data_IF_936435966506
#
_entry.id   IF_936435966506
#
_cell.length_a   1.000
_cell.length_b   1.000
_cell.length_c   1.000
_cell.angle_alpha   90.00
_cell.angle_beta   90.00
_cell.angle_gamma   90.00
#
_symmetry.space_group_name_H-M   'P 1'
#
loop_
_entity.id
_entity.type
_entity.pdbx_description
1 polymer ?
#
# COMPACT_ATOMS: atom_id res chain seq x y z
N UNK A 1 5.98 -36.97 -39.11
CA UNK A 1 5.93 -37.57 -37.76
C UNK A 1 5.98 -36.26 -37.12
N UNK A 2 6.81 -35.56 -36.33
CA UNK A 2 7.04 -34.60 -36.07
C UNK A 2 6.34 -33.10 -35.90
N UNK A 3 5.74 -32.90 -36.86
CA UNK A 3 4.41 -31.83 -37.00
C UNK A 3 3.43 -31.86 -36.62
N UNK A 4 2.90 -33.33 -35.90
CA UNK A 4 1.66 -33.25 -35.01
C UNK A 4 1.45 -34.03 -33.94
N UNK A 5 2.84 -33.83 -33.29
CA UNK A 5 3.30 -34.23 -31.77
C UNK A 5 3.25 -32.65 -31.00
N UNK A 6 2.56 -32.91 -29.87
CA UNK A 6 2.43 -31.72 -28.82
C UNK A 6 4.18 -31.55 -28.70
N UNK A 7 4.28 -30.37 -27.87
CA UNK A 7 5.81 -30.34 -27.64
C UNK A 7 5.87 -30.38 -26.30
N UNK A 8 6.53 -31.03 -25.73
CA UNK A 8 7.23 -31.14 -24.12
C UNK A 8 7.48 -29.63 -23.51
N UNK A 9 7.16 -29.19 -22.18
CA UNK A 9 7.69 -28.46 -21.61
C UNK A 9 8.92 -27.33 -21.31
N UNK A 10 9.90 -28.27 -21.59
CA UNK A 10 11.31 -27.66 -22.35
C UNK A 10 11.01 -27.12 -23.71
N UNK A 11 10.39 -27.85 -24.73
CA UNK A 11 10.76 -27.46 -25.94
C UNK A 11 9.74 -26.12 -26.22
N UNK A 12 8.56 -25.93 -25.12
CA UNK A 12 7.99 -24.94 -25.10
C UNK A 12 8.97 -23.23 -24.64
N UNK A 13 9.26 -23.94 -23.70
CA UNK A 13 10.39 -22.57 -22.70
C UNK A 13 11.38 -22.38 -23.45
N UNK A 14 11.69 -22.95 -24.82
CA UNK A 14 13.05 -22.58 -25.20
C UNK A 14 12.51 -21.48 -26.58
N UNK A 15 11.26 -21.45 -26.67
CA UNK A 15 10.37 -20.59 -27.83
C UNK A 15 10.00 -19.57 -27.13
N UNK A 16 9.71 -19.48 -25.65
CA UNK A 16 9.27 -17.99 -25.29
C UNK A 16 9.89 -16.78 -24.13
N UNK A 17 9.26 -16.20 -24.31
CA UNK A 17 9.89 -15.22 -23.31
C UNK A 17 9.38 -15.01 -22.37
N UNK A 18 9.63 -14.64 -21.12
CA UNK A 18 8.70 -14.45 -19.98
C UNK A 18 9.19 -13.37 -18.98
N UNK A 19 8.03 -12.35 -19.25
CA UNK A 19 8.32 -10.77 -18.19
C UNK A 19 8.34 -10.79 -17.15
N UNK A 20 9.46 -10.07 -16.51
CA UNK A 20 8.87 -10.43 -14.73
C UNK A 20 8.90 -9.01 -14.25
N UNK A 21 7.72 -8.58 -14.26
CA UNK A 21 7.44 -7.28 -13.32
C UNK A 21 7.24 -7.60 -11.51
N UNK A 22 7.32 -6.60 -10.95
CA UNK A 22 7.38 -6.31 -9.34
C UNK A 22 6.76 -5.47 -8.86
N UNK A 23 5.52 -5.36 -7.88
CA UNK A 23 4.78 -4.30 -7.49
C UNK A 23 5.26 -4.63 -5.95
N UNK A 24 5.04 -3.19 -5.19
CA UNK A 24 5.67 -3.34 -3.96
C UNK A 24 4.13 -2.14 -3.35
N UNK A 25 3.49 -2.08 -2.17
CA UNK A 25 2.59 -1.26 -1.32
C UNK A 25 2.87 -1.90 -0.36
N UNK A 26 3.11 -0.26 0.75
CA UNK A 26 2.83 -0.57 2.12
C UNK A 26 1.85 0.94 2.76
N UNK A 27 1.79 0.06 3.92
CA UNK A 27 1.51 1.41 4.98
C UNK A 27 1.76 1.21 6.26
N UNK A 28 2.27 2.27 6.62
CA UNK A 28 2.85 2.83 8.17
C UNK A 28 1.76 3.82 9.25
N UNK A 29 1.43 3.06 10.04
CA UNK A 29 0.92 3.55 10.83
C UNK A 29 1.00 4.06 12.36
N UNK A 30 0.82 5.25 12.91
CA UNK A 30 1.45 5.28 14.66
C UNK A 30 0.02 5.90 14.91
N UNK A 31 -0.62 5.64 16.29
CA UNK A 31 -1.56 6.57 16.52
C UNK A 31 -1.39 6.94 18.33
N UNK A 32 -1.84 7.44 18.91
CA UNK A 32 -1.61 8.13 20.28
C UNK A 32 -2.79 8.47 20.54
N UNK A 33 -3.30 8.43 21.93
CA UNK A 33 -4.54 8.72 22.47
C UNK A 33 -4.27 9.16 23.61
N UNK A 34 -4.75 9.92 24.55
CA UNK A 34 -4.96 10.37 25.89
C UNK A 34 -6.51 10.81 26.65
N UNK A 35 -6.82 10.24 27.84
CA UNK A 35 -8.04 10.93 28.23
C UNK A 35 -7.86 11.07 29.59
N UNK A 36 -8.81 11.88 30.59
CA UNK A 36 -8.62 12.08 31.91
C UNK A 36 -9.86 13.12 31.96
N UNK A 37 -9.63 13.37 33.19
CA UNK A 37 -10.45 14.40 34.49
C UNK A 37 -8.99 15.68 34.41
N UNK A 38 -10.02 16.87 33.91
CA UNK A 38 -9.43 18.26 33.76
C UNK A 38 -9.04 19.13 35.15
N UNK A 39 -10.46 19.41 35.82
CA UNK A 39 -10.60 20.54 36.84
C UNK A 39 -12.11 19.68 37.32
N UNK A 40 -12.47 19.62 38.57
CA UNK A 40 -13.70 19.60 39.12
C UNK A 40 -14.40 20.92 38.74
N UNK A 41 -15.79 20.83 37.98
CA UNK A 41 -16.72 21.65 37.69
C UNK A 41 -17.89 22.08 38.76
N UNK A 42 -18.71 22.74 38.27
CA UNK A 42 -19.84 23.10 39.14
C UNK A 42 -20.63 22.29 38.96
N UNK A 43 -21.19 21.45 38.24
CA UNK A 43 -22.18 20.13 38.09
C UNK A 43 -21.13 18.98 37.64
N UNK A 44 -20.08 18.74 38.42
CA UNK A 44 -18.84 17.27 37.81
C UNK A 44 -17.76 17.80 37.45
N UNK A 45 -17.18 16.90 37.91
CA UNK A 45 -16.02 17.38 36.51
C UNK A 45 -15.42 17.47 35.06
N UNK A 46 -14.87 18.17 34.51
CA UNK A 46 -14.94 18.71 33.12
C UNK A 46 -13.94 17.71 33.00
N UNK A 47 -14.09 16.82 31.41
CA UNK A 47 -12.87 15.80 31.12
C UNK A 47 -12.50 16.07 29.68
N UNK A 48 -11.49 15.35 29.25
CA UNK A 48 -10.99 15.62 28.32
C UNK A 48 -10.67 14.18 27.32
N UNK A 49 -10.95 14.18 25.86
CA UNK A 49 -10.47 12.97 25.24
C UNK A 49 -9.44 13.40 23.98
N UNK A 50 -8.26 13.02 23.75
CA UNK A 50 -7.56 13.35 21.97
C UNK A 50 -6.99 11.51 21.87
N UNK A 51 -7.19 12.20 20.63
CA UNK A 51 -6.44 11.10 19.70
C UNK A 51 -5.28 12.08 18.32
N UNK A 52 -4.21 11.32 18.26
CA UNK A 52 -3.49 11.84 17.39
C UNK A 52 -2.93 10.38 16.61
N UNK A 53 -2.99 10.83 14.92
CA UNK A 53 -2.57 10.08 13.54
C UNK A 53 -1.62 10.38 12.88
N UNK A 54 -0.80 9.66 12.63
CA UNK A 54 0.05 9.68 11.26
C UNK A 54 0.01 8.18 10.57
N UNK A 55 -0.09 8.29 9.06
CA UNK A 55 0.02 7.18 8.43
C UNK A 55 0.52 7.45 6.77
N UNK A 56 1.79 7.07 6.51
CA UNK A 56 2.47 6.88 5.54
C UNK A 56 2.07 5.66 4.88
N UNK A 57 1.64 5.73 3.43
CA UNK A 57 1.50 5.08 2.36
C UNK A 57 2.05 5.31 1.27
N UNK A 58 1.97 4.35 0.57
CA UNK A 58 2.36 4.24 -1.15
C UNK A 58 2.91 2.81 -1.31
N UNK A 59 3.16 2.88 -2.62
CA UNK A 59 2.68 1.48 -4.07
C UNK A 59 4.33 2.44 -4.92
N UNK A 60 4.78 0.86 -5.14
CA UNK A 60 6.13 0.66 -6.13
C UNK A 60 5.53 -0.17 -7.79
N UNK A 61 5.32 0.45 -9.12
CA UNK A 61 4.99 -0.37 -9.76
C UNK A 61 6.42 -0.67 -10.62
N UNK A 62 7.16 -1.96 -11.47
CA UNK A 62 8.35 -1.97 -12.10
C UNK A 62 8.49 -2.81 -12.82
N UNK A 63 8.02 -2.67 -13.87
CA UNK A 63 7.98 -3.37 -15.23
C UNK A 63 9.21 -4.52 -15.45
N UNK A 64 9.28 -5.60 -16.46
CA UNK A 64 10.20 -6.21 -16.79
C UNK A 64 10.79 -4.89 -17.88
N UNK A 65 12.46 -4.62 -17.61
CA UNK A 65 12.93 -3.66 -18.40
C UNK A 65 13.04 -4.11 -19.61
N UNK A 66 12.94 -5.03 -20.24
CA UNK A 66 12.78 -5.43 -21.36
C UNK A 66 11.26 -5.95 -21.93
N UNK A 67 10.22 -5.52 -21.36
CA UNK A 67 9.34 -5.44 -21.92
C UNK A 67 8.43 -4.51 -22.82
N UNK A 68 8.02 -4.80 -23.70
CA UNK A 68 7.99 -3.92 -25.07
C UNK A 68 9.09 -3.22 -25.80
N UNK A 69 10.15 -3.52 -25.58
CA UNK A 69 11.60 -3.20 -25.75
C UNK A 69 12.45 -4.92 -26.76
N UNK A 70 12.60 -6.00 -25.82
CA UNK A 70 13.27 -7.30 -26.44
C UNK A 70 11.84 -8.02 -26.95
N UNK A 71 11.21 -7.98 -26.07
CA UNK A 71 9.67 -8.69 -26.92
C UNK A 71 8.44 -7.81 -26.86
N UNK A 72 7.15 -8.28 -27.43
CA UNK A 72 5.75 -7.60 -26.89
C UNK A 72 4.99 -8.05 -25.84
N UNK A 73 4.85 -7.31 -25.19
CA UNK A 73 3.89 -7.63 -24.19
C UNK A 73 2.69 -6.56 -23.68
N UNK A 74 1.61 -7.09 -23.31
CA UNK A 74 0.44 -6.29 -23.36
C UNK A 74 0.31 -5.66 -21.56
N UNK A 75 1.31 -6.19 -20.69
CA UNK A 75 1.46 -5.55 -19.58
C UNK A 75 1.98 -4.81 -19.30
N UNK A 76 2.73 -3.66 -19.24
CA UNK A 76 3.58 -2.68 -18.95
C UNK A 76 3.32 -1.40 -18.24
N UNK A 77 3.04 -2.08 -16.83
CA UNK A 77 1.96 -1.15 -15.87
C UNK A 77 3.61 -0.45 -15.10
N UNK A 78 3.90 1.18 -15.03
CA UNK A 78 4.96 1.70 -14.22
C UNK A 78 4.28 2.50 -13.81
N UNK A 79 4.51 3.34 -12.48
CA UNK A 79 4.05 4.14 -11.43
C UNK A 79 4.29 3.98 -10.06
N UNK A 80 4.08 4.90 -9.21
CA UNK A 80 3.98 4.67 -7.95
C UNK A 80 3.62 6.07 -7.19
N UNK A 81 3.84 5.89 -6.33
CA UNK A 81 3.02 7.05 -5.51
C UNK A 81 3.17 6.78 -3.55
N UNK A 82 3.45 8.15 -2.93
CA UNK A 82 3.23 8.05 -1.12
C UNK A 82 2.05 9.15 -1.45
N UNK A 83 1.78 8.81 -0.36
CA UNK A 83 0.83 9.77 0.81
C UNK A 83 0.94 9.73 2.27
N UNK A 84 1.35 10.55 2.74
CA UNK A 84 1.15 10.98 3.66
C UNK A 84 -0.11 11.55 4.75
N UNK A 85 -0.64 11.60 5.28
CA UNK A 85 -1.80 11.63 6.35
C UNK A 85 -1.58 12.41 7.70
N UNK A 86 -1.72 12.94 8.42
CA UNK A 86 -1.93 13.43 9.74
C UNK A 86 -3.65 13.79 10.22
N UNK A 87 -3.89 13.57 11.53
CA UNK A 87 -4.81 14.29 12.34
C UNK A 87 -4.95 14.29 13.68
N UNK A 88 -5.39 14.89 14.03
CA UNK A 88 -5.48 15.34 15.60
C UNK A 88 -7.20 15.62 16.26
N UNK A 89 -7.46 14.91 17.10
CA UNK A 89 -8.77 15.52 18.03
C UNK A 89 -8.72 15.62 18.89
N UNK A 90 -9.52 16.65 19.53
CA UNK A 90 -9.93 17.00 21.14
C UNK A 90 -11.25 16.90 21.24
N UNK A 91 -11.74 16.31 22.34
CA UNK A 91 -13.48 16.39 22.69
C UNK A 91 -13.20 17.23 24.26
N UNK A 92 -14.45 17.92 24.82
CA UNK A 92 -14.23 17.95 25.92
C UNK A 92 -15.82 18.00 26.59
N UNK A 93 -15.76 17.10 27.74
CA UNK A 93 -17.12 17.07 28.18
C UNK A 93 -17.19 17.70 29.45
N UNK A 94 -18.00 19.16 29.34
CA UNK A 94 -18.69 19.89 30.08
C UNK A 94 -20.49 19.50 30.86
N UNK A 95 -20.65 19.35 32.32
CA UNK A 95 -21.90 18.98 32.44
C UNK A 95 -22.75 20.14 32.34
#
# INVERSE_FOLDING_TARGET
ARLYAPLSSSEYDELVAKSHNSAYSWVNQASFSLSGDLVQGWAGPIRFATVAEVAKQGYQLSPDPCANECYPVDVVDSGGGERMRSSAGLELQIP
#
